data_IF_710028056873
#
_entry.id   IF_710028056873
#
_cell.length_a   1.000
_cell.length_b   1.000
_cell.length_c   1.000
_cell.angle_alpha   90.00
_cell.angle_beta   90.00
_cell.angle_gamma   90.00
#
_symmetry.space_group_name_H-M   'P 1'
#
loop_
_entity.id
_entity.type
_entity.pdbx_description
1 polymer ?
#
# COMPACT_ATOMS: atom_id res chain seq x y z
N UNK A 1 -14.34 19.15 -11.50
CA UNK A 1 -15.01 17.74 -10.25
C UNK A 1 -14.30 16.91 -11.51
N UNK A 2 -13.48 15.30 -11.48
CA UNK A 2 -12.93 14.59 -12.44
C UNK A 2 -13.72 13.70 -13.12
N UNK A 3 -13.88 13.54 -14.27
CA UNK A 3 -15.02 12.70 -14.96
C UNK A 3 -14.04 10.78 -14.70
N UNK A 4 -15.10 10.66 -15.53
CA UNK A 4 -14.61 8.70 -15.26
C UNK A 4 -13.25 8.50 -15.75
N UNK A 5 -12.91 9.10 -17.22
CA UNK A 5 -11.69 9.24 -18.16
C UNK A 5 -10.34 9.68 -17.00
N UNK A 6 -10.59 10.73 -16.59
CA UNK A 6 -9.83 11.33 -15.67
C UNK A 6 -9.50 10.53 -14.35
N UNK A 7 -10.86 10.04 -13.69
CA UNK A 7 -10.30 9.04 -12.85
C UNK A 7 -9.54 7.35 -12.75
N UNK A 8 -9.48 7.04 -13.79
CA UNK A 8 -9.38 6.31 -14.45
C UNK A 8 -7.25 6.12 -14.68
N UNK A 9 -7.11 7.44 -15.25
CA UNK A 9 -6.28 7.75 -15.79
C UNK A 9 -5.37 8.69 -14.10
N UNK A 10 -6.14 8.91 -12.92
CA UNK A 10 -5.07 9.21 -11.91
C UNK A 10 -5.06 8.07 -11.24
N UNK A 11 -5.81 7.20 -11.24
CA UNK A 11 -5.68 5.78 -10.43
C UNK A 11 -4.23 5.11 -11.04
N UNK A 12 -4.15 5.02 -12.56
CA UNK A 12 -3.00 4.25 -13.10
C UNK A 12 -1.58 5.17 -12.96
N UNK A 13 -1.62 6.52 -12.87
CA UNK A 13 -0.81 7.43 -12.48
C UNK A 13 -0.20 7.28 -11.12
N UNK A 14 -1.26 7.00 -10.24
CA UNK A 14 -0.82 6.63 -8.33
C UNK A 14 0.01 5.63 -8.44
N UNK A 15 -0.61 4.28 -9.30
CA UNK A 15 0.08 3.05 -9.42
C UNK A 15 1.22 2.99 -10.02
N UNK A 16 1.87 4.27 -11.03
CA UNK A 16 3.34 3.78 -11.12
C UNK A 16 3.80 4.86 -10.37
N UNK A 17 3.40 5.68 -9.75
CA UNK A 17 3.75 6.43 -8.83
C UNK A 17 4.69 5.42 -7.47
N UNK A 18 3.83 4.78 -6.77
CA UNK A 18 3.84 4.05 -5.85
C UNK A 18 4.81 2.67 -6.32
N UNK A 19 4.81 2.31 -7.41
CA UNK A 19 5.81 1.09 -8.16
C UNK A 19 7.59 1.98 -8.37
N UNK A 20 6.92 3.12 -8.69
CA UNK A 20 8.79 3.70 -8.98
C UNK A 20 9.70 3.74 -7.97
N UNK A 21 8.81 4.37 -6.80
CA UNK A 21 9.13 4.14 -5.05
C UNK A 21 9.45 2.77 -5.04
N UNK A 22 8.32 1.76 -5.22
CA UNK A 22 8.72 0.76 -4.36
C UNK A 22 9.56 -0.44 -4.99
N UNK A 23 9.91 -0.29 -6.49
CA UNK A 23 11.08 -0.92 -7.01
C UNK A 23 12.41 -0.63 -6.85
N UNK A 24 13.12 0.49 -6.31
CA UNK A 24 13.92 0.80 -5.93
C UNK A 24 14.11 0.70 -4.20
N UNK A 25 12.99 0.86 -3.48
CA UNK A 25 12.93 0.59 -1.74
C UNK A 25 13.68 -0.23 -1.37
N UNK A 26 15.40 -0.66 -0.85
CA UNK A 26 15.77 -1.25 -0.15
C UNK A 26 14.52 -1.54 1.06
N UNK A 27 14.74 -2.77 1.73
CA UNK A 27 14.97 -4.06 1.33
C UNK A 27 14.04 -4.96 0.64
N UNK A 28 13.02 -4.40 -0.42
CA UNK A 28 12.05 -5.08 -1.00
C UNK A 28 12.63 -6.42 -1.61
N UNK A 29 12.55 -7.31 -2.12
CA UNK A 29 12.44 -8.73 -3.23
C UNK A 29 11.87 -8.72 -4.10
N UNK A 30 10.76 -8.34 -3.66
CA UNK A 30 9.42 -8.45 -4.51
C UNK A 30 8.30 -7.80 -5.07
N UNK A 31 7.67 -7.03 -5.51
CA UNK A 31 6.57 -5.83 -5.70
C UNK A 31 5.38 -6.71 -6.57
N UNK A 32 4.47 -7.03 -5.89
CA UNK A 32 3.64 -7.73 -6.48
C UNK A 32 1.91 -6.79 -6.40
N UNK A 33 1.60 -6.89 -7.50
CA UNK A 33 0.46 -6.25 -7.84
C UNK A 33 -0.55 -7.53 -8.03
N UNK A 34 -2.24 -7.21 -7.70
CA UNK A 34 -2.80 -8.21 -7.50
C UNK A 34 -4.04 -7.26 -8.40
N UNK A 35 -5.23 -7.78 -9.41
CA UNK A 35 -5.84 -6.64 -9.70
C UNK A 35 -6.83 -7.89 -11.02
N UNK A 36 -7.76 -7.51 -11.01
CA UNK A 36 -8.82 -7.93 -12.26
C UNK A 36 -8.30 -6.58 -13.37
N UNK A 37 -8.16 -5.86 -13.53
CA UNK A 37 -7.61 -4.52 -14.15
C UNK A 37 -6.44 -5.11 -14.86
N UNK A 38 -6.23 -4.79 -16.81
CA UNK A 38 -5.47 -5.55 -17.31
C UNK A 38 -4.47 -4.65 -17.30
N UNK A 39 -5.03 -3.57 -17.05
CA UNK A 39 -3.80 -2.31 -17.70
C UNK A 39 -2.64 -2.10 -16.44
N UNK A 40 -2.97 -2.55 -15.46
CA UNK A 40 -2.08 -3.07 -14.15
C UNK A 40 -1.06 -3.74 -14.19
N UNK A 41 -1.07 -4.44 -15.33
CA UNK A 41 -0.20 -5.93 -15.79
C UNK A 41 0.93 -4.95 -16.54
N UNK A 42 0.34 -4.11 -17.99
CA UNK A 42 1.26 -3.39 -18.37
C UNK A 42 2.28 -2.64 -17.57
N UNK A 43 1.63 -1.41 -15.77
CA UNK A 43 2.19 -1.13 -15.49
C UNK A 43 3.33 -1.98 -14.22
N UNK A 44 2.81 -3.02 -14.28
CA UNK A 44 3.65 -3.67 -13.27
C UNK A 44 4.98 -4.11 -14.19
N UNK A 45 4.56 -4.55 -15.01
CA UNK A 45 5.77 -5.19 -16.13
C UNK A 45 6.91 -4.14 -16.35
N UNK A 46 6.35 -2.61 -16.80
CA UNK A 46 7.09 -1.77 -16.83
C UNK A 46 7.68 -1.22 -15.71
N UNK A 47 7.50 -1.42 -14.25
CA UNK A 47 8.47 -1.21 -13.10
C UNK A 47 8.57 -2.63 -12.63
N UNK A 48 8.63 -3.61 -13.68
CA UNK A 48 9.22 -5.10 -12.60
C UNK A 48 8.64 -5.46 -11.65
N UNK A 49 7.65 -4.99 -11.53
CA UNK A 49 6.57 -5.96 -10.44
C UNK A 49 5.82 -7.39 -11.01
N UNK A 50 5.78 -8.17 -10.49
CA UNK A 50 4.66 -9.13 -10.55
C UNK A 50 3.75 -8.69 -10.83
N UNK A 51 2.68 -9.48 -11.56
CA UNK A 51 1.33 -8.98 -11.90
C UNK A 51 0.37 -10.50 -11.19
N UNK A 52 -0.45 -10.65 -10.53
CA UNK A 52 -1.58 -11.68 -10.29
C UNK A 52 -2.70 -11.21 -10.72
N UNK A 53 -3.26 -11.70 -11.10
CA UNK A 53 -4.29 -11.25 -12.37
C UNK A 53 -5.84 -12.11 -10.95
N UNK A 54 -6.94 -11.28 -10.77
CA UNK A 54 -8.17 -11.39 -10.28
C UNK A 54 -8.86 -11.86 -11.19
N UNK A 55 -9.76 -13.11 -11.19
CA UNK A 55 -11.12 -13.16 -12.58
C UNK A 55 -11.85 -12.08 -12.34
N UNK A 56 -12.55 -11.21 -11.12
CA UNK A 56 -13.30 -10.60 -10.48
C UNK A 56 -12.53 -9.57 -9.46
N UNK A 57 -12.79 -8.33 -9.25
CA UNK A 57 -12.81 -7.84 -7.98
C UNK A 57 -13.45 -8.65 -7.04
N UNK A 58 -12.30 -8.96 -5.56
CA UNK A 58 -13.19 -9.42 -4.63
C UNK A 58 -12.68 -9.06 -3.73
N UNK A 59 -12.74 -7.73 -3.50
CA UNK A 59 -12.04 -7.09 -2.37
C UNK A 59 -10.50 -6.86 -1.80
N UNK A 60 -10.43 -6.23 -1.12
CA UNK A 60 -8.91 -5.72 -0.53
C UNK A 60 -8.37 -6.72 -0.15
N UNK A 61 -8.88 -7.90 0.80
CA UNK A 61 -8.77 -8.32 1.61
C UNK A 61 -8.69 -10.22 0.54
N UNK A 62 -9.37 -10.14 -0.39
CA UNK A 62 -9.21 -11.35 -1.13
C UNK A 62 -7.85 -11.42 -1.67
N UNK A 63 -7.81 -9.94 -2.59
CA UNK A 63 -6.72 -9.64 -3.12
C UNK A 63 -5.00 -9.62 -2.50
N UNK A 64 -5.16 -9.32 -1.24
CA UNK A 64 -4.32 -9.57 -0.03
C UNK A 64 -3.96 -11.10 0.13
N UNK A 65 -5.26 -12.35 -0.07
CA UNK A 65 -5.06 -13.37 0.69
C UNK A 65 -4.40 -13.65 -0.88
N UNK A 66 -4.31 -13.72 -1.72
CA UNK A 66 -3.46 -14.18 -2.97
C UNK A 66 -2.32 -13.86 -3.63
N UNK A 67 -2.02 -12.62 -2.74
CA UNK A 67 -0.51 -12.17 -2.63
C UNK A 67 0.13 -13.19 -1.47
N UNK A 68 -0.66 -13.28 -0.50
CA UNK A 68 0.28 -13.94 0.67
C UNK A 68 0.54 -15.49 0.41
N UNK A 69 -0.36 -15.96 -0.32
CA UNK A 69 -0.32 -17.37 -0.66
C UNK A 69 0.89 -17.39 -1.53
N UNK A 70 1.16 -16.78 -2.90
CA UNK A 70 1.99 -16.68 -3.92
C UNK A 70 3.52 -16.49 -2.89
N UNK A 71 3.11 -15.21 -1.99
CA UNK A 71 4.68 -14.66 -1.70
C UNK A 71 5.34 -16.11 -0.81
N UNK A 72 4.30 -16.94 0.17
CA UNK A 72 4.60 -18.07 0.75
C UNK A 72 4.97 -18.69 0.03
N UNK A 73 4.38 -19.50 -0.82
CA UNK A 73 4.78 -20.80 -1.76
C UNK A 73 5.64 -20.62 -2.78
N UNK A 74 5.97 -19.38 -3.20
CA UNK A 74 6.86 -19.22 -4.57
C UNK A 74 7.95 -17.86 -3.48
N UNK A 75 8.14 -17.41 -3.12
CA UNK A 75 9.22 -16.74 -2.72
C UNK A 75 9.74 -16.76 -1.54
N UNK A 76 8.90 -18.06 -0.56
CA UNK A 76 9.34 -18.23 0.83
C UNK A 76 9.76 -16.77 1.67
N UNK A 77 8.57 -15.88 1.34
CA UNK A 77 8.84 -14.67 1.89
C UNK A 77 8.94 -14.58 3.51
N UNK A 78 9.98 -13.91 4.53
CA UNK A 78 9.60 -13.97 5.86
C UNK A 78 8.70 -12.98 6.30
N UNK A 79 8.59 -11.97 5.69
CA UNK A 79 7.42 -10.61 5.78
C UNK A 79 6.94 -10.15 4.17
N UNK A 80 5.70 -9.84 4.63
CA UNK A 80 4.88 -9.08 3.60
C UNK A 80 4.45 -7.61 4.14
N UNK A 81 4.57 -6.81 3.18
CA UNK A 81 4.14 -5.63 3.35
C UNK A 81 2.89 -5.50 2.22
N UNK A 82 1.40 -5.03 2.81
CA UNK A 82 0.76 -4.08 2.29
C UNK A 82 0.59 -3.01 1.97
N UNK A 83 0.41 -1.96 0.68
CA UNK A 83 0.50 -0.68 0.63
C UNK A 83 -0.28 -0.26 0.15
N UNK A 84 -1.81 0.53 0.24
CA UNK A 84 -2.39 1.00 -1.22
C UNK A 84 -1.52 2.02 -1.68
N UNK A 85 -2.65 2.07 -3.24
CA UNK A 85 -1.34 2.55 -4.19
C UNK A 85 -1.60 3.86 -4.23
N UNK A 86 -2.62 4.31 -3.31
CA UNK A 86 -3.45 6.08 -3.31
C UNK A 86 -2.51 7.06 -2.61
N UNK A 87 -1.41 6.97 -2.35
CA UNK A 87 -0.55 7.75 -1.42
C UNK A 87 0.66 8.28 -2.11
N UNK A 88 0.13 9.44 -2.29
CA UNK A 88 1.17 10.37 -3.59
C UNK A 88 2.10 10.82 -2.83
N UNK A 89 2.41 10.49 -1.58
CA UNK A 89 3.90 11.29 -0.47
C UNK A 89 4.29 10.18 -0.35
N UNK A 90 4.20 8.88 -0.93
CA UNK A 90 5.16 7.74 -0.37
C UNK A 90 6.27 7.84 -0.49
N UNK A 91 7.86 7.38 -0.24
CA UNK A 91 8.85 7.62 -0.04
C UNK A 91 9.66 6.46 0.33
N UNK A 92 11.03 6.24 -0.21
CA UNK A 92 11.54 4.19 0.18
C UNK A 92 12.08 4.43 1.49
N UNK A 93 12.12 5.46 2.39
CA UNK A 93 12.95 6.11 3.54
C UNK A 93 11.60 5.09 4.41
N UNK A 94 10.46 5.62 4.63
CA UNK A 94 9.40 4.96 5.62
C UNK A 94 9.09 3.38 4.90
N UNK A 95 9.63 2.69 4.02
CA UNK A 95 9.59 1.62 3.72
C UNK A 95 10.51 0.92 4.46
N UNK A 96 11.93 1.56 4.65
CA UNK A 96 13.26 0.63 5.11
C UNK A 96 13.02 0.68 6.44
N UNK A 97 11.98 2.03 7.01
CA UNK A 97 12.10 1.80 8.48
C UNK A 97 10.89 0.88 8.98
N UNK A 98 10.19 0.84 7.87
CA UNK A 98 9.08 -0.26 8.33
C UNK A 98 9.88 -2.10 8.65
N UNK A 99 10.86 -2.14 7.52
CA UNK A 99 11.79 -3.29 7.67
C UNK A 99 12.52 -3.28 9.00
N UNK A 100 13.37 -2.47 9.06
CA UNK A 100 13.80 -2.11 10.33
C UNK A 100 13.38 -2.65 12.16
N UNK A 101 12.26 -1.63 11.45
CA UNK A 101 11.76 -1.91 12.78
C UNK A 101 11.18 -3.89 12.91
N UNK A 102 10.99 -4.28 12.14
CA UNK A 102 10.25 -5.79 12.01
C UNK A 102 11.59 -6.53 11.96
N UNK A 103 12.73 -6.01 11.61
CA UNK A 103 14.25 -6.63 11.75
C UNK A 103 14.32 -7.88 13.16
N UNK A 104 14.39 -7.45 13.91
CA UNK A 104 14.57 -8.10 15.51
C UNK A 104 13.43 -8.74 15.94
N UNK A 105 12.39 -8.52 15.09
CA UNK A 105 11.28 -9.73 15.48
C UNK A 105 11.28 -10.98 15.20
N UNK A 106 10.77 -12.38 15.88
CA UNK A 106 10.76 -13.07 15.27
C UNK A 106 8.71 -13.28 14.66
N UNK A 107 8.27 -12.50 15.15
CA UNK A 107 6.94 -12.18 14.69
C UNK A 107 6.44 -11.10 15.27
N UNK A 108 5.84 -10.50 14.61
CA UNK A 108 5.21 -8.42 14.81
C UNK A 108 4.33 -8.13 13.30
N UNK A 109 3.35 -7.02 13.57
CA UNK A 109 3.00 -6.56 12.44
C UNK A 109 3.69 -4.74 13.10
N UNK A 110 3.91 -4.46 11.95
CA UNK A 110 4.31 -2.54 11.83
C UNK A 110 3.00 -2.31 11.01
N UNK A 111 2.30 -1.20 11.20
CA UNK A 111 1.53 -0.70 11.18
C UNK A 111 1.35 1.04 10.69
N UNK A 112 0.55 1.29 10.34
CA UNK A 112 0.60 2.94 9.68
C UNK A 112 -0.75 2.87 9.25
N UNK A 113 -1.95 3.92 10.04
CA UNK A 113 -3.03 4.25 10.03
C UNK A 113 -3.32 5.55 8.58
N UNK A 114 -4.55 5.85 8.15
CA UNK A 114 -4.59 7.00 7.24
C UNK A 114 -4.61 8.12 8.85
N UNK A 115 -5.15 9.41 8.24
CA UNK A 115 -4.92 10.62 9.09
C UNK A 115 -6.18 10.47 10.18
N UNK A 116 -7.05 9.70 9.57
CA UNK A 116 -8.25 9.45 9.95
C UNK A 116 -8.40 8.61 11.36
N UNK A 117 -7.24 7.80 11.46
CA UNK A 117 -7.09 6.46 12.05
C UNK A 117 -8.18 5.44 11.87
N UNK A 118 -9.08 5.52 10.71
CA UNK A 118 -10.00 4.53 10.55
C UNK A 118 -9.40 3.67 9.29
N UNK A 119 -8.99 3.88 8.50
CA UNK A 119 -8.14 3.35 7.47
C UNK A 119 -6.22 3.04 7.79
N UNK A 120 -6.16 1.61 6.99
CA UNK A 120 -5.16 0.62 7.18
C UNK A 120 -3.96 1.24 5.89
N UNK A 121 -2.66 2.38 6.28
CA UNK A 121 -2.17 2.77 4.89
C UNK A 121 -0.52 2.17 4.86
N UNK A 122 -0.27 1.23 5.79
CA UNK A 122 1.08 0.21 5.34
C UNK A 122 0.17 -0.78 6.48
N UNK A 123 0.57 -2.28 6.04
CA UNK A 123 0.72 -3.62 7.35
C UNK A 123 1.88 -4.20 6.84
N UNK A 124 2.77 -4.28 7.56
CA UNK A 124 3.66 -5.21 7.79
C UNK A 124 3.40 -6.25 8.46
N UNK A 125 3.41 -7.37 7.78
CA UNK A 125 3.22 -9.33 8.69
C UNK A 125 4.37 -9.88 8.66
N UNK A 126 4.94 -9.86 10.29
CA UNK A 126 6.37 -11.18 9.80
C UNK A 126 6.09 -12.28 11.01
N UNK A 127 5.56 -13.61 10.58
CA UNK A 127 5.67 -14.21 9.25
C UNK A 127 4.15 -13.82 8.14
N UNK A 128 4.55 -13.69 6.88
CA UNK A 128 3.21 -13.86 5.89
C UNK A 128 2.21 -14.61 6.90
N UNK A 129 1.18 -12.96 6.54
CA UNK A 129 -0.32 -14.06 7.23
C UNK A 129 -0.69 -14.41 8.85
N UNK A 130 0.69 -13.69 9.74
CA UNK A 130 0.11 -13.70 11.10
C UNK A 130 -0.93 -13.23 12.10
N UNK A 131 -1.59 -12.48 10.92
CA UNK A 131 -2.78 -11.54 11.25
C UNK A 131 -3.90 -11.82 10.27
N UNK A 132 -5.07 -12.09 10.04
CA UNK A 132 -6.04 -11.86 8.72
C UNK A 132 -5.51 -10.30 8.42
N UNK A 133 -6.17 -9.97 7.22
CA UNK A 133 -6.58 -8.26 7.04
C UNK A 133 -8.17 -7.83 6.97
N UNK A 134 -8.48 -6.75 7.35
CA UNK A 134 -9.75 -6.31 7.73
C UNK A 134 -10.12 -4.72 6.98
N UNK A 135 -9.91 -4.81 5.42
CA UNK A 135 -9.37 -3.58 5.18
C UNK A 135 -10.65 -2.67 4.65
N UNK A 136 -12.16 -3.53 5.33
CA UNK A 136 -13.60 -2.62 4.87
C UNK A 136 -14.00 -1.79 5.55
N UNK A 137 -13.67 -2.02 6.94
CA UNK A 137 -13.93 -0.79 8.33
C UNK A 137 -13.65 -0.88 8.99
N UNK A 138 -12.95 0.46 9.53
CA UNK A 138 -12.29 0.57 10.71
C UNK A 138 -10.92 -0.13 10.98
N UNK A 139 -10.66 -0.54 9.95
CA UNK A 139 -9.28 -1.15 9.89
C UNK A 139 -8.09 -1.33 10.20
N UNK A 140 -7.80 -0.07 11.04
CA UNK A 140 -6.64 0.34 11.77
C UNK A 140 -6.79 -0.51 12.82
N UNK A 141 -7.90 -0.29 13.66
CA UNK A 141 -8.23 -0.56 15.07
C UNK A 141 -8.21 -2.15 15.04
N UNK A 142 -9.05 -2.61 14.05
CA UNK A 142 -9.28 -4.02 13.43
C UNK A 142 -7.86 -4.79 13.53
N UNK A 143 -7.17 -4.14 13.10
CA UNK A 143 -5.65 -5.17 12.63
C UNK A 143 -5.10 -4.75 14.34
N UNK A 144 -4.94 -3.69 14.29
CA UNK A 144 -4.46 -3.44 16.05
C UNK A 144 -5.25 -4.29 17.48
N UNK A 145 -6.38 -4.39 17.12
CA UNK A 145 -7.31 -5.28 18.19
C UNK A 145 -6.88 -6.70 18.15
N UNK A 146 -6.29 -6.97 16.78
CA UNK A 146 -6.23 -8.87 16.05
C UNK A 146 -5.48 -8.92 17.04
N UNK A 147 -4.31 -8.09 16.41
CA UNK A 147 -3.01 -8.60 16.75
C UNK A 147 -2.92 -8.72 18.60
N UNK A 148 -3.36 -7.78 19.28
CA UNK A 148 -3.03 -7.69 20.52
C UNK A 148 -3.95 -8.66 21.07
N UNK A 149 -4.91 -9.27 20.79
CA UNK A 149 -5.85 -10.33 20.96
C UNK A 149 -5.08 -11.93 20.87
N UNK A 150 -3.95 -11.81 19.69
CA UNK A 150 -3.09 -12.67 19.17
C UNK A 150 -1.42 -12.80 20.46
N UNK A 151 -2.03 -12.04 20.82
CA UNK A 151 -0.38 -11.54 21.37
C UNK A 151 0.45 -11.33 20.29
N UNK A 152 0.20 -10.68 19.13
CA UNK A 152 1.35 -10.68 18.60
C UNK A 152 1.80 -8.87 18.87
N UNK A 153 3.08 -8.59 18.50
CA UNK A 153 3.90 -7.51 18.99
C UNK A 153 3.14 -6.54 17.64
N UNK A 154 2.78 -5.32 17.95
CA UNK A 154 2.33 -4.34 17.30
C UNK A 154 3.13 -3.03 17.77
N UNK A 155 3.72 -2.51 16.33
CA UNK A 155 4.86 -1.34 16.44
C UNK A 155 4.16 -0.64 15.58
N UNK A 156 3.22 0.83 15.89
CA UNK A 156 3.16 1.88 15.17
C UNK A 156 4.10 2.56 14.11
N UNK A 157 3.95 2.96 12.84
CA UNK A 157 4.86 3.81 12.31
C UNK A 157 3.93 4.95 11.87
N UNK A 158 4.25 5.95 12.56
CA UNK A 158 3.59 7.29 12.21
C UNK A 158 4.58 8.42 11.14
N UNK A 159 4.16 8.21 9.50
CA UNK A 159 5.23 8.80 8.99
C UNK A 159 3.63 10.35 7.84
N UNK A 160 4.13 10.89 7.72
CA UNK A 160 3.49 11.76 6.61
C UNK A 160 2.95 11.18 5.31
N UNK A 161 4.43 10.69 4.91
CA UNK A 161 4.60 10.09 3.95
C UNK A 161 3.66 8.78 3.58
N UNK A 162 2.96 7.95 4.48
CA UNK A 162 2.10 6.75 4.88
C UNK A 162 0.59 7.03 4.81
N UNK A 163 0.89 8.82 5.94
CA UNK A 163 -0.96 8.69 6.49
C UNK A 163 -1.87 9.49 5.28
N UNK A 164 -1.26 10.29 4.28
CA UNK A 164 -2.00 11.11 3.90
C UNK A 164 -2.60 10.11 1.80
N UNK A 165 -3.48 9.92 2.44
CA UNK A 165 -4.00 8.88 0.91
C UNK A 165 -4.76 10.21 0.59
N UNK A 166 -5.37 9.51 -0.72
CA UNK A 166 -6.25 10.53 -1.65
C UNK A 166 -7.72 10.05 -2.37
N UNK A 167 -8.42 9.86 -1.15
CA UNK A 167 -9.70 9.62 -1.19
C UNK A 167 -10.96 10.35 -1.35
N UNK A 168 -10.62 11.72 -1.37
CA UNK A 168 -12.07 12.58 -1.44
C UNK A 168 -10.99 13.96 -2.58
N UNK A 169 -11.72 14.81 -2.95
CA UNK A 169 -11.55 16.29 -3.57
C UNK A 169 -10.55 17.35 -2.73
N UNK A 170 -11.12 16.74 -1.50
CA UNK A 170 -10.54 17.69 -0.27
C UNK A 170 -8.93 17.36 -0.42
N UNK A 171 -8.98 16.03 0.03
CA UNK A 171 -7.35 15.30 0.08
C UNK A 171 -6.36 16.06 -0.50
N UNK A 172 -6.98 15.83 -1.96
CA UNK A 172 -6.24 15.88 -3.49
C UNK A 172 -6.33 17.95 -3.17
N UNK A 173 -6.74 18.39 -3.46
CA UNK A 173 -6.48 19.98 -2.85
C UNK A 173 -5.61 20.23 -1.96
N UNK A 174 -5.26 19.31 -0.73
CA UNK A 174 -4.42 19.17 0.48
C UNK A 174 -3.21 18.95 -0.22
N UNK A 175 -3.16 18.13 -0.57
CA UNK A 175 -1.94 17.28 -0.93
C UNK A 175 -1.35 18.43 -2.15
N UNK A 176 -1.81 18.93 -3.01
CA UNK A 176 -0.98 19.76 -4.22
C UNK A 176 -0.35 20.89 -3.81
N UNK A 177 -0.82 21.47 -2.32
CA UNK A 177 0.08 22.42 -1.82
C UNK A 177 1.07 21.69 -1.13
N UNK A 178 1.51 20.48 -1.18
CA UNK A 178 2.89 19.90 -0.55
C UNK A 178 4.21 20.89 -1.67
N UNK A 179 4.87 20.92 -1.60
CA UNK A 179 6.06 21.51 -2.30
C UNK A 179 6.92 20.24 -2.29
N UNK A 180 8.04 19.89 -3.23
CA UNK A 180 8.44 18.89 -3.55
C UNK A 180 8.49 17.39 -3.79
N UNK A 181 7.21 17.25 -3.83
CA UNK A 181 6.73 15.99 -4.31
C UNK A 181 6.29 15.91 -6.00
N UNK A 182 7.64 15.13 -6.61
CA UNK A 182 7.80 14.57 -7.59
C UNK A 182 6.82 13.50 -8.32
N UNK A 183 5.28 13.47 -7.54
CA UNK A 183 4.44 12.55 -8.30
C UNK A 183 3.54 12.92 -9.73
N UNK A 184 3.73 11.96 -10.12
CA UNK A 184 2.95 12.67 -11.96
C UNK A 184 0.97 12.91 -11.24
N UNK A 185 0.97 11.57 -10.43
CA UNK A 185 -0.60 11.76 -10.04
C UNK A 185 -0.37 13.15 -9.12
N UNK A 186 -0.04 14.01 -8.54
CA UNK A 186 -0.32 15.01 -8.08
C UNK A 186 0.05 16.49 -9.41
N UNK A 187 1.30 16.43 -10.00
CA UNK A 187 0.69 17.21 -11.44
C UNK A 187 -0.48 17.10 -11.86
N UNK A 188 -0.91 15.98 -12.43
CA UNK A 188 -2.19 15.59 -13.35
C UNK A 188 -3.60 16.17 -12.36
N UNK A 189 -3.60 16.16 -11.10
CA UNK A 189 -4.47 16.52 -9.79
C UNK A 189 -4.52 18.21 -10.68
N UNK A 190 -3.08 18.91 -10.54
CA UNK A 190 -2.89 20.32 -10.81
C UNK A 190 -3.93 20.91 -12.11
N UNK A 191 -3.31 20.07 -13.18
CA UNK A 191 -3.65 20.37 -14.69
C UNK A 191 -5.08 20.30 -14.43
N UNK A 192 -5.89 20.18 -13.38
CA UNK A 192 -7.17 19.85 -13.63
C UNK A 192 -7.93 20.67 -12.71
N UNK A 193 -7.53 21.45 -12.07
CA UNK A 193 -8.04 22.73 -11.21
C UNK A 193 -7.57 23.92 -11.84
#
# INVERSE_FOLDING_TARGET
>A
MLDTEDRIRLSSLMLEDTLQILSVAPPLTQVIIVSADKRADEIATKHGAKFLPEEKESGVNSAVALADGYCIEKEAADATIVIPHDLPLLDSIVISKACELAEKESTCIVICPSVRYDGTNMLLRKPPSVIGTFYETDSYNMHVRTAIKLGIPVKPLLSKSLMYDIDTPEDALQLIKEENVAAKSLEFIKSKL
#
